data_IF_585287233585
#
_entry.id   IF_585287233585
#
_cell.length_a   1.000
_cell.length_b   1.000
_cell.length_c   1.000
_cell.angle_alpha   90.00
_cell.angle_beta   90.00
_cell.angle_gamma   90.00
#
_symmetry.space_group_name_H-M   'P 1'
#
loop_
_entity.id
_entity.type
_entity.pdbx_description
1 polymer ?
#
# COMPACT_ATOMS: atom_id res chain seq x y z
N UNK A 1 21.44 39.64 -28.37
CA UNK A 1 20.92 38.18 -28.30
C UNK A 1 21.52 37.18 -28.26
N UNK A 2 21.30 37.24 -27.17
CA UNK A 2 22.37 36.54 -26.04
C UNK A 2 21.29 35.24 -25.53
N UNK A 3 20.63 34.62 -26.23
CA UNK A 3 19.12 33.49 -25.86
C UNK A 3 20.82 32.59 -25.17
N UNK A 4 20.78 32.35 -23.81
CA UNK A 4 21.41 31.97 -22.85
C UNK A 4 20.96 30.29 -22.47
N UNK A 5 22.42 29.42 -22.63
CA UNK A 5 22.39 27.96 -22.52
C UNK A 5 21.21 27.52 -21.54
N UNK A 6 21.28 28.54 -20.30
CA UNK A 6 20.52 28.66 -19.00
C UNK A 6 18.54 28.51 -19.48
N UNK A 7 18.38 29.22 -20.39
CA UNK A 7 16.90 29.67 -20.68
C UNK A 7 16.43 28.27 -21.81
N UNK A 8 17.48 27.29 -22.51
CA UNK A 8 17.12 26.42 -23.63
C UNK A 8 17.41 25.36 -22.68
N UNK A 9 18.22 24.92 -21.34
CA UNK A 9 18.44 23.74 -20.63
C UNK A 9 17.20 23.98 -19.99
N UNK A 10 16.24 24.72 -19.15
CA UNK A 10 15.36 24.75 -18.28
C UNK A 10 13.97 24.28 -19.01
N UNK A 11 14.14 24.94 -20.18
CA UNK A 11 12.65 24.45 -21.06
C UNK A 11 12.77 23.01 -21.78
N UNK A 12 14.36 22.26 -21.83
CA UNK A 12 14.35 21.13 -21.86
C UNK A 12 14.39 19.94 -20.54
N UNK A 13 14.05 20.63 -19.32
CA UNK A 13 14.59 19.92 -17.92
C UNK A 13 12.43 20.59 -17.51
N UNK A 14 11.80 21.25 -18.36
CA UNK A 14 10.46 21.08 -18.14
C UNK A 14 10.04 20.11 -18.42
N UNK A 15 9.87 19.84 -19.81
CA UNK A 15 9.54 18.80 -20.48
C UNK A 15 9.57 17.49 -19.78
N UNK A 16 10.91 17.28 -19.15
CA UNK A 16 11.23 15.87 -19.03
C UNK A 16 10.53 16.18 -17.45
N UNK A 17 10.96 17.02 -16.65
CA UNK A 17 9.86 16.98 -15.20
C UNK A 17 8.28 16.76 -15.28
N UNK A 18 8.12 17.63 -16.46
CA UNK A 18 6.35 17.19 -16.19
C UNK A 18 6.16 15.48 -16.64
N UNK A 19 6.79 15.26 -17.25
CA UNK A 19 6.81 13.41 -17.59
C UNK A 19 7.00 12.74 -16.28
N UNK A 20 7.99 13.38 -15.39
CA UNK A 20 8.50 12.58 -14.25
C UNK A 20 7.27 12.77 -13.29
N UNK A 21 6.79 14.17 -13.03
CA UNK A 21 5.29 14.97 -12.30
C UNK A 21 4.19 13.72 -12.44
N UNK A 22 4.02 13.36 -13.74
CA UNK A 22 2.88 12.90 -14.70
C UNK A 22 3.40 11.54 -13.89
N UNK A 23 4.33 10.58 -14.15
CA UNK A 23 4.36 9.01 -13.99
C UNK A 23 4.14 8.58 -12.26
N UNK A 24 4.77 9.74 -11.51
CA UNK A 24 4.67 9.42 -10.15
C UNK A 24 3.12 9.88 -9.88
N UNK A 25 2.55 10.90 -10.74
CA UNK A 25 1.12 11.20 -10.22
C UNK A 25 0.02 9.43 -10.51
N UNK A 26 0.65 9.13 -11.18
CA UNK A 26 -0.34 7.72 -11.97
C UNK A 26 -0.25 6.80 -11.16
N UNK A 27 1.58 6.45 -10.06
CA UNK A 27 1.89 5.67 -9.05
C UNK A 27 0.89 6.10 -8.24
N UNK A 28 1.00 7.11 -7.32
CA UNK A 28 0.27 7.61 -6.31
C UNK A 28 -1.47 7.13 -6.90
N UNK A 29 -1.67 7.21 -7.51
CA UNK A 29 -3.13 7.23 -8.07
C UNK A 29 -3.15 5.42 -7.65
N UNK A 30 -2.75 5.12 -8.59
CA UNK A 30 -2.41 3.27 -8.42
C UNK A 30 -2.44 2.95 -7.05
N UNK A 31 -1.09 3.29 -6.49
CA UNK A 31 -1.31 2.82 -5.12
C UNK A 31 -2.75 2.63 -4.28
N UNK A 32 -3.29 4.19 -4.62
CA UNK A 32 -4.21 4.34 -3.97
C UNK A 32 -5.43 3.41 -4.32
N UNK A 33 -5.70 3.24 -5.63
CA UNK A 33 -6.75 2.89 -6.01
C UNK A 33 -6.83 0.99 -5.37
N UNK A 34 -5.26 0.71 -5.30
CA UNK A 34 -4.73 -0.83 -5.08
C UNK A 34 -5.20 -0.63 -3.69
N UNK A 35 -5.29 -0.21 -2.62
CA UNK A 35 -5.74 0.07 -1.28
C UNK A 35 -7.22 -0.12 -1.19
N UNK A 36 -7.54 0.83 -1.62
CA UNK A 36 -9.41 0.46 -1.76
C UNK A 36 -9.72 -0.88 -2.23
N UNK A 37 -9.12 -0.85 -3.47
CA UNK A 37 -9.43 -2.85 -3.44
C UNK A 37 -9.11 -3.13 -2.22
N UNK A 38 -7.74 -3.33 -2.11
CA UNK A 38 -7.94 -5.01 -0.97
C UNK A 38 -8.40 -4.47 0.19
N UNK A 39 -8.72 -3.49 0.38
CA UNK A 39 -10.03 -2.86 2.05
C UNK A 39 -11.12 -3.59 1.33
N UNK A 40 -11.72 -3.66 0.50
CA UNK A 40 -12.76 -4.49 -0.56
C UNK A 40 -12.82 -5.74 -0.27
N UNK A 41 -11.54 -6.00 -0.46
CA UNK A 41 -11.27 -7.55 -0.40
C UNK A 41 -11.30 -8.18 0.43
N UNK A 42 -10.25 -7.68 1.25
CA UNK A 42 -10.44 -8.21 2.50
C UNK A 42 -11.49 -7.99 3.69
N UNK A 43 -12.66 -7.38 3.49
CA UNK A 43 -13.68 -7.05 4.32
C UNK A 43 -14.21 -8.09 4.01
N UNK A 44 -14.27 -9.19 2.77
CA UNK A 44 -15.35 -9.88 2.26
C UNK A 44 -14.56 -11.67 2.92
N UNK A 45 -13.08 -11.84 3.30
CA UNK A 45 -12.38 -12.74 3.66
C UNK A 45 -13.23 -13.28 5.03
N UNK A 46 -12.94 -14.26 5.65
CA UNK A 46 -12.92 -15.12 6.61
C UNK A 46 -11.40 -15.13 7.50
N UNK A 47 -11.62 -14.28 8.52
CA UNK A 47 -10.32 -14.51 9.17
C UNK A 47 -10.46 -15.65 10.83
N UNK A 48 -9.50 -16.13 10.94
CA UNK A 48 -9.47 -17.35 12.09
C UNK A 48 -7.83 -16.91 12.94
N UNK A 49 -8.26 -16.55 14.25
CA UNK A 49 -6.84 -16.13 14.52
C UNK A 49 -6.63 -17.42 15.40
N UNK A 50 -5.35 -17.70 14.89
CA UNK A 50 -4.45 -18.75 15.61
C UNK A 50 -3.67 -18.43 17.03
N UNK A 51 -3.03 -17.86 16.80
CA UNK A 51 -2.64 -16.92 18.11
C UNK A 51 -2.30 -15.35 17.95
N UNK A 52 -1.79 -15.02 19.03
CA UNK A 52 -1.51 -13.54 18.87
C UNK A 52 -1.19 -12.84 18.02
N UNK A 53 -1.43 -12.12 17.59
CA UNK A 53 -0.92 -11.68 16.01
C UNK A 53 -1.01 -12.35 14.54
N UNK A 54 -1.36 -13.56 14.95
CA UNK A 54 -1.41 -14.11 13.53
C UNK A 54 -2.62 -15.59 13.56
N UNK A 55 -2.89 -15.06 12.22
CA UNK A 55 -4.06 -15.31 11.40
C UNK A 55 -4.39 -16.29 10.38
N UNK A 56 -5.31 -17.50 10.08
CA UNK A 56 -5.46 -17.83 8.53
C UNK A 56 -6.51 -17.63 8.60
N UNK A 57 -6.38 -17.15 7.38
CA UNK A 57 -7.33 -16.43 6.24
C UNK A 57 -8.32 -17.43 5.16
N UNK A 58 -9.09 -17.18 5.01
CA UNK A 58 -9.45 -18.20 4.23
C UNK A 58 -10.22 -17.61 3.13
N UNK A 59 -9.77 -17.47 1.29
CA UNK A 59 -9.88 -16.59 0.63
C UNK A 59 -10.23 -17.40 -0.54
N UNK A 60 -11.37 -17.56 -1.26
CA UNK A 60 -11.76 -18.68 -2.64
C UNK A 60 -11.03 -19.55 -2.16
N UNK A 61 -11.42 -20.70 -1.10
CA UNK A 61 -10.97 -22.11 -0.91
C UNK A 61 -9.60 -22.20 -0.47
N UNK A 62 -8.50 -21.49 -1.25
CA UNK A 62 -7.27 -21.10 -0.24
C UNK A 62 -7.05 -20.85 1.35
N UNK A 63 -5.54 -21.09 1.78
CA UNK A 63 -5.71 -20.93 3.13
C UNK A 63 -4.53 -19.88 3.21
N UNK A 64 -4.40 -18.76 3.29
CA UNK A 64 -3.09 -17.69 3.57
C UNK A 64 -2.89 -17.66 5.21
N UNK A 65 -1.35 -17.77 5.62
CA UNK A 65 -1.48 -17.21 6.68
C UNK A 65 -0.57 -16.00 6.78
N UNK A 66 -1.21 -14.99 7.88
CA UNK A 66 -0.65 -13.51 7.95
C UNK A 66 -0.08 -13.62 9.68
N UNK A 67 0.68 -13.11 9.28
CA UNK A 67 1.64 -12.70 10.63
C UNK A 67 1.71 -11.02 10.56
N UNK A 68 0.90 -10.32 11.83
CA UNK A 68 1.07 -8.67 11.78
C UNK A 68 2.31 -8.62 12.37
N UNK A 69 2.37 -9.32 13.35
CA UNK A 69 3.86 -8.88 13.87
C UNK A 69 5.03 -8.92 13.07
N UNK A 70 5.37 -9.81 12.38
CA UNK A 70 6.41 -9.55 11.62
C UNK A 70 6.15 -8.83 10.37
N UNK A 71 4.87 -8.67 9.80
CA UNK A 71 4.29 -8.20 8.75
C UNK A 71 4.68 -8.69 7.79
N UNK A 72 4.28 -10.08 7.53
CA UNK A 72 4.28 -11.02 6.39
C UNK A 72 3.07 -11.43 6.16
N UNK A 73 2.74 -11.93 4.91
CA UNK A 73 1.62 -12.48 4.40
C UNK A 73 2.16 -13.98 3.47
N UNK A 74 1.57 -15.04 3.35
CA UNK A 74 1.91 -16.10 2.44
C UNK A 74 1.94 -15.90 0.75
N UNK A 75 0.49 -14.91 0.89
CA UNK A 75 0.58 -14.16 -0.51
C UNK A 75 1.65 -13.36 -0.81
N UNK A 76 2.65 -12.88 -0.31
CA UNK A 76 4.01 -12.16 -0.31
C UNK A 76 3.67 -10.82 -0.67
N UNK A 77 2.75 -10.20 -0.96
CA UNK A 77 2.02 -9.26 -1.70
C UNK A 77 2.82 -7.98 -0.62
N UNK A 78 2.27 -8.41 0.67
CA UNK A 78 2.46 -7.66 1.97
C UNK A 78 4.51 -7.61 2.24
N UNK A 79 4.70 -8.13 1.91
CA UNK A 79 6.19 -8.00 2.37
C UNK A 79 7.08 -7.96 0.73
N UNK A 80 6.61 -7.49 0.04
CA UNK A 80 7.22 -6.99 -1.72
C UNK A 80 6.65 -5.52 -1.47
N UNK A 81 5.40 -5.23 -1.40
CA UNK A 81 4.74 -4.18 -1.75
C UNK A 81 4.96 -3.36 -0.36
N UNK A 82 5.15 -4.00 0.43
CA UNK A 82 5.15 -3.26 2.31
C UNK A 82 3.32 -2.07 2.52
N UNK A 83 2.51 -2.90 1.72
CA UNK A 83 1.16 -1.96 1.86
C UNK A 83 0.13 -3.48 2.58
N UNK A 84 -0.46 -3.34 3.17
CA UNK A 84 -1.71 -4.48 3.36
C UNK A 84 -1.95 -5.44 2.26
N UNK A 85 -2.37 -6.38 1.86
CA UNK A 85 -2.72 -7.31 1.13
C UNK A 85 -4.37 -7.30 1.88
N UNK A 86 -4.91 -7.67 0.75
CA UNK A 86 -6.27 -8.46 1.39
C UNK A 86 -6.49 -9.13 2.74
N UNK A 87 -5.18 -10.74 2.77
CA UNK A 87 -5.38 -11.09 3.98
C UNK A 87 -5.24 -10.32 4.72
N UNK A 88 -3.91 -9.43 4.77
CA UNK A 88 -3.25 -8.60 5.77
C UNK A 88 -4.73 -8.18 6.36
N UNK A 89 -5.58 -6.69 5.80
CA UNK A 89 -6.94 -6.19 5.37
C UNK A 89 -7.96 -7.14 6.88
N UNK A 90 -7.86 -8.47 6.96
CA UNK A 90 -9.12 -9.08 7.16
C UNK A 90 -7.99 -9.38 8.33
N UNK A 91 -7.14 -9.44 8.67
CA UNK A 91 -6.15 -9.65 9.88
C UNK A 91 -6.41 -8.42 10.66
N UNK A 92 -6.42 -7.41 10.03
CA UNK A 92 -6.36 -6.60 10.90
C UNK A 92 -7.92 -6.19 11.37
N UNK A 93 -9.19 -6.07 10.87
CA UNK A 93 -10.72 -6.37 10.99
C UNK A 93 -10.51 -7.47 11.93
N UNK A 94 -9.92 -8.07 12.26
CA UNK A 94 -10.43 -9.28 13.01
C UNK A 94 -9.59 -8.91 14.03
N UNK A 95 -8.14 -8.46 14.26
CA UNK A 95 -7.93 -7.98 15.71
C UNK A 95 -8.06 -6.69 16.09
N UNK A 96 -8.51 -5.61 15.01
CA UNK A 96 -8.52 -3.82 15.55
C UNK A 96 -10.69 -4.03 15.32
N UNK A 97 -11.37 -4.88 14.44
CA UNK A 97 -12.40 -4.73 15.14
C UNK A 97 -13.26 -3.62 13.83
N UNK A 98 -13.72 -2.24 14.39
CA UNK A 98 -14.10 -1.19 13.91
C UNK A 98 -12.96 -0.18 13.46
N UNK A 99 -11.78 -0.26 14.53
CA UNK A 99 -10.44 1.23 14.41
C UNK A 99 -9.78 0.29 13.24
N UNK A 100 -9.67 -0.98 12.82
CA UNK A 100 -8.57 -1.76 11.72
C UNK A 100 -8.58 -0.43 10.49
N UNK A 101 -8.96 0.59 9.97
CA UNK A 101 -8.80 1.10 9.28
C UNK A 101 -7.40 2.13 9.69
N UNK A 102 -7.44 2.49 10.87
CA UNK A 102 -6.39 3.38 11.48
C UNK A 102 -5.08 2.58 11.02
N UNK A 103 -5.05 1.52 11.63
CA UNK A 103 -3.94 0.62 11.45
C UNK A 103 -3.85 0.08 9.91
N UNK A 104 -4.28 0.26 8.72
CA UNK A 104 -3.70 0.06 7.52
C UNK A 104 -2.45 1.04 7.11
N UNK A 105 -2.86 2.41 7.92
CA UNK A 105 -1.46 3.19 7.55
C UNK A 105 -0.62 2.73 8.56
N UNK A 106 -0.66 2.45 9.77
CA UNK A 106 0.26 1.93 11.03
C UNK A 106 1.01 0.93 10.24
N UNK A 107 0.48 -0.21 9.14
CA UNK A 107 0.94 -1.62 8.86
C UNK A 107 1.96 -1.21 7.40
N UNK A 108 1.09 -0.14 6.93
CA UNK A 108 1.82 0.44 5.64
C UNK A 108 3.50 0.86 6.12
N UNK A 109 3.97 0.92 4.76
CA UNK A 109 5.49 1.10 4.89
C UNK A 109 5.41 3.22 4.80
N UNK A 110 6.42 3.39 5.77
CA UNK A 110 6.28 4.89 5.99
C UNK A 110 6.56 5.77 4.06
N UNK A 111 7.21 5.16 3.37
CA UNK A 111 7.06 5.52 2.15
C UNK A 111 5.94 5.92 1.45
N UNK A 112 4.97 5.26 1.94
CA UNK A 112 3.41 5.45 1.23
C UNK A 112 2.79 6.92 2.24
N UNK A 113 3.87 7.36 2.89
CA UNK A 113 3.10 7.84 4.17
C UNK A 113 3.45 9.38 4.32
N UNK A 114 2.89 10.42 3.41
CA UNK A 114 3.40 11.94 3.90
C UNK A 114 3.54 12.37 6.03
N UNK A 115 4.70 12.45 5.49
CA UNK A 115 4.92 13.32 7.22
C UNK A 115 4.68 14.75 7.33
N UNK A 116 3.31 15.45 7.90
CA UNK A 116 3.38 16.45 8.39
C UNK A 116 3.96 16.92 8.98
N UNK A 117 4.83 17.72 8.75
CA UNK A 117 5.97 18.53 9.54
C UNK A 117 5.38 19.94 9.14
#
# INVERSE_FOLDING_TARGET
MTSNITESGNVMFDVDREFLIVTLFDEINRIFADILKYVNLGNKLLAYQITNHKFSIIDHGDVSMVDLQKRTCTCRIFYLNKIPCPHVVAALRAQYGTQFRNQIYEYSSPYYLMKNT
#
